data_IF_545096954726
#
_entry.id   IF_545096954726
#
_cell.length_a   1.000
_cell.length_b   1.000
_cell.length_c   1.000
_cell.angle_alpha   90.00
_cell.angle_beta   90.00
_cell.angle_gamma   90.00
#
_symmetry.space_group_name_H-M   'P 1'
#
loop_
_entity.id
_entity.type
_entity.pdbx_description
1 polymer ?
#
# COMPACT_ATOMS: atom_id res chain seq x y z
N UNK A 1 2.59 -15.22 -17.63
CA UNK A 1 2.71 -16.19 -16.10
C UNK A 1 2.94 -17.62 -16.46
N UNK A 2 3.74 -18.26 -15.86
CA UNK A 2 4.10 -19.79 -16.62
C UNK A 2 2.51 -20.62 -16.51
N UNK A 3 2.87 -21.80 -17.27
CA UNK A 3 1.76 -22.80 -16.62
C UNK A 3 1.61 -23.29 -14.94
N UNK A 4 2.46 -23.34 -15.07
CA UNK A 4 2.85 -23.93 -12.78
C UNK A 4 2.45 -22.97 -12.14
N UNK A 5 2.67 -21.56 -12.26
CA UNK A 5 1.97 -20.10 -11.45
C UNK A 5 1.07 -20.12 -11.59
N UNK A 6 0.45 -20.04 -13.16
CA UNK A 6 -0.68 -20.00 -13.26
C UNK A 6 -1.87 -21.13 -12.52
N UNK A 7 -1.26 -22.55 -12.34
CA UNK A 7 -1.90 -23.68 -11.89
C UNK A 7 -1.99 -23.60 -10.13
N UNK A 8 -0.55 -22.61 -9.39
CA UNK A 8 -0.23 -22.73 -8.29
C UNK A 8 -1.56 -21.71 -7.79
N UNK A 9 -1.88 -20.09 -8.25
CA UNK A 9 -2.59 -19.51 -7.85
C UNK A 9 -4.01 -19.64 -8.43
N UNK A 10 -4.41 -20.22 -9.42
CA UNK A 10 -5.85 -20.87 -8.92
C UNK A 10 -6.56 -21.96 -7.95
N UNK A 11 -5.19 -22.21 -7.65
CA UNK A 11 -5.57 -23.36 -6.19
C UNK A 11 -5.44 -22.36 -5.20
N UNK A 12 -4.49 -21.48 -5.04
CA UNK A 12 -4.74 -20.63 -4.08
C UNK A 12 -6.29 -19.75 -3.97
N UNK A 13 -6.28 -19.51 -5.17
CA UNK A 13 -7.93 -18.69 -5.24
C UNK A 13 -9.11 -19.88 -5.06
N UNK A 14 -9.03 -21.00 -5.29
CA UNK A 14 -9.98 -21.79 -5.18
C UNK A 14 -9.96 -22.36 -3.52
N UNK A 15 -8.71 -22.48 -3.02
CA UNK A 15 -8.33 -22.65 -1.38
C UNK A 15 -9.31 -21.35 -0.50
N UNK A 16 -8.83 -20.28 -0.75
CA UNK A 16 -9.16 -18.75 -0.37
C UNK A 16 -10.83 -18.81 -0.83
N UNK A 17 -11.72 -19.41 -1.70
CA UNK A 17 -13.04 -19.44 -1.65
C UNK A 17 -13.53 -20.03 -0.59
N UNK A 18 -12.95 -21.37 -0.81
CA UNK A 18 -13.72 -22.21 0.08
C UNK A 18 -13.36 -21.81 1.51
N UNK A 19 -12.36 -21.38 1.92
CA UNK A 19 -12.43 -20.95 3.51
C UNK A 19 -13.07 -19.34 3.27
N UNK A 20 -13.44 -18.80 2.52
CA UNK A 20 -14.79 -17.82 2.51
C UNK A 20 -13.78 -16.56 2.78
N UNK A 21 -12.42 -16.73 2.28
CA UNK A 21 -11.65 -15.40 2.05
C UNK A 21 -11.75 -14.82 0.75
N UNK A 22 -13.40 -14.78 0.51
CA UNK A 22 -13.91 -13.51 -0.71
C UNK A 22 -12.79 -12.83 -1.13
N UNK A 23 -12.38 -11.76 -0.55
CA UNK A 23 -11.63 -10.95 -0.93
C UNK A 23 -10.32 -10.76 -1.55
N UNK A 24 -9.90 -12.05 -1.21
CA UNK A 24 -8.22 -12.70 -1.67
C UNK A 24 -8.98 -13.39 -3.05
N UNK A 25 -9.57 -14.25 -2.85
CA UNK A 25 -10.56 -15.16 -3.79
C UNK A 25 -10.36 -14.60 -5.29
N UNK A 26 -11.16 -13.37 -5.62
CA UNK A 26 -11.65 -12.83 -5.99
C UNK A 26 -10.11 -11.46 -6.50
N UNK A 27 -9.39 -10.95 -5.67
CA UNK A 27 -8.03 -10.51 -6.10
C UNK A 27 -6.75 -11.64 -7.18
N UNK A 28 -7.19 -12.77 -6.50
CA UNK A 28 -6.53 -14.10 -7.33
C UNK A 28 -7.66 -14.48 -8.76
N UNK A 29 -8.69 -14.41 -8.66
CA UNK A 29 -9.09 -14.61 -9.85
C UNK A 29 -9.27 -13.66 -10.75
N UNK A 30 -9.22 -12.12 -10.38
CA UNK A 30 -9.14 -11.11 -11.23
C UNK A 30 -7.17 -11.20 -12.36
N UNK A 31 -6.47 -11.19 -11.18
CA UNK A 31 -5.03 -11.39 -11.68
C UNK A 31 -5.19 -12.47 -13.11
N UNK A 32 -5.68 -13.80 -12.45
CA UNK A 32 -5.98 -15.04 -13.75
C UNK A 32 -6.70 -14.62 -14.49
N UNK A 33 -7.40 -13.69 -14.71
CA UNK A 33 -8.50 -13.39 -15.86
C UNK A 33 -7.62 -12.35 -16.59
N UNK A 34 -7.31 -11.38 -16.30
CA UNK A 34 -6.10 -10.50 -16.53
C UNK A 34 -4.82 -11.06 -17.10
N UNK A 35 -4.38 -11.72 -16.52
CA UNK A 35 -3.24 -12.57 -17.28
C UNK A 35 -3.59 -13.72 -18.56
N UNK A 36 -4.75 -14.04 -18.45
CA UNK A 36 -5.58 -14.85 -19.77
C UNK A 36 -7.04 -14.44 -20.09
N UNK A 37 -6.99 -13.54 -21.02
CA UNK A 37 -8.18 -12.69 -21.14
C UNK A 37 -9.53 -13.81 -21.90
N UNK A 38 -8.89 -14.57 -22.46
CA UNK A 38 -9.45 -15.42 -23.25
C UNK A 38 -9.96 -16.97 -22.44
N UNK A 39 -9.35 -17.11 -21.18
CA UNK A 39 -9.78 -18.57 -20.51
C UNK A 39 -11.30 -17.96 -20.12
N UNK A 40 -12.73 -18.57 -20.56
CA UNK A 40 -13.97 -18.15 -20.14
C UNK A 40 -14.13 -19.66 -18.84
N UNK A 41 -13.12 -20.19 -18.88
CA UNK A 41 -13.32 -21.03 -17.10
C UNK A 41 -12.82 -20.17 -15.71
N UNK A 42 -11.56 -19.14 -16.01
CA UNK A 42 -11.14 -18.72 -15.32
C UNK A 42 -12.30 -17.61 -15.09
N UNK A 43 -12.99 -16.47 -16.19
CA UNK A 43 -14.02 -15.67 -16.18
C UNK A 43 -15.31 -16.06 -15.68
N UNK A 44 -15.73 -17.61 -16.09
CA UNK A 44 -16.70 -17.88 -15.25
C UNK A 44 -16.35 -18.43 -13.56
N UNK A 45 -15.30 -18.55 -13.01
CA UNK A 45 -14.94 -18.75 -11.53
C UNK A 45 -15.12 -16.96 -11.43
N UNK A 46 -14.68 -16.74 -11.57
CA UNK A 46 -14.71 -14.75 -11.42
C UNK A 46 -15.87 -14.42 -11.11
N UNK A 47 -16.95 -14.55 -11.94
CA UNK A 47 -17.81 -14.61 -11.54
C UNK A 47 -19.06 -15.39 -10.80
N UNK A 48 -18.78 -16.28 -10.24
CA UNK A 48 -18.89 -17.08 -9.55
C UNK A 48 -18.58 -16.83 -8.02
N UNK A 49 -17.64 -16.43 -7.99
CA UNK A 49 -17.13 -15.86 -6.81
C UNK A 49 -17.62 -14.47 -6.42
N UNK A 50 -18.33 -14.07 -7.54
CA UNK A 50 -18.68 -12.36 -7.07
C UNK A 50 -19.84 -12.69 -6.57
N UNK A 51 -20.44 -13.58 -7.37
CA UNK A 51 -22.09 -13.98 -6.71
C UNK A 51 -22.12 -14.36 -4.83
N UNK A 52 -20.86 -14.87 -4.82
CA UNK A 52 -21.17 -15.15 -3.32
C UNK A 52 -21.09 -13.97 -2.22
N UNK A 53 -20.44 -12.57 -2.78
CA UNK A 53 -20.48 -11.67 -1.69
C UNK A 53 -21.94 -10.83 -1.66
N UNK A 54 -21.67 -10.66 -0.33
CA UNK A 54 -23.21 -9.82 -0.30
C UNK A 54 -22.43 -8.13 -0.38
N UNK A 55 -23.89 -7.49 -0.72
CA UNK A 55 -23.93 -6.20 -1.48
C UNK A 55 -22.55 -5.18 -0.45
N UNK A 56 -22.75 -5.76 1.08
CA UNK A 56 -22.33 -4.38 1.74
C UNK A 56 -20.45 -5.05 1.68
N UNK A 57 -20.42 -6.16 1.58
CA UNK A 57 -18.61 -6.93 0.81
C UNK A 57 -17.98 -6.68 -0.03
N UNK A 58 -19.13 -6.34 -1.17
CA UNK A 58 -18.49 -5.41 -2.39
C UNK A 58 -18.34 -4.34 -2.30
N UNK A 59 -19.51 -3.26 -1.77
CA UNK A 59 -19.08 -1.94 -1.30
C UNK A 59 -17.69 -1.46 -0.44
N UNK A 60 -17.42 -2.73 0.35
CA UNK A 60 -16.13 -2.32 1.09
C UNK A 60 -15.05 -2.47 -0.06
N UNK A 61 -15.26 -3.59 -0.76
CA UNK A 61 -13.87 -4.16 -1.97
C UNK A 61 -13.59 -2.91 -2.41
N UNK A 62 -15.03 -2.17 -3.46
CA UNK A 62 -14.83 -1.44 -4.34
C UNK A 62 -13.83 -0.20 -3.53
N UNK A 63 -14.47 0.40 -2.38
CA UNK A 63 -13.35 1.31 -1.68
C UNK A 63 -11.77 0.90 -1.44
N UNK A 64 -11.89 -0.31 -1.00
CA UNK A 64 -10.77 -0.09 -0.85
C UNK A 64 -9.74 -0.47 -2.44
N UNK A 65 -10.20 -1.09 -3.39
CA UNK A 65 -9.54 -0.35 -4.25
C UNK A 65 -9.36 1.06 -4.86
N UNK A 66 -10.45 1.72 -4.92
CA UNK A 66 -10.65 3.44 -5.10
C UNK A 66 -9.72 3.91 -4.10
N UNK A 67 -9.35 3.67 -2.95
CA UNK A 67 -8.17 4.02 -2.69
C UNK A 67 -6.93 3.61 -2.72
N UNK A 68 -6.97 2.32 -3.56
CA UNK A 68 -5.72 1.91 -3.84
C UNK A 68 -5.27 2.22 -5.31
N UNK A 69 -6.53 3.11 -5.81
CA UNK A 69 -6.20 3.50 -7.17
C UNK A 69 -6.13 4.98 -7.53
N UNK A 70 -6.10 5.86 -6.24
CA UNK A 70 -6.03 7.46 -6.68
C UNK A 70 -4.84 7.33 -7.38
N UNK A 71 -5.70 8.23 -8.72
CA UNK A 71 -4.39 8.60 -9.71
C UNK A 71 -3.52 9.62 -9.07
N UNK A 72 -2.25 8.68 -9.55
CA UNK A 72 -0.87 9.85 -9.04
C UNK A 72 -0.96 11.17 -9.89
N UNK A 73 -0.94 11.71 -9.12
CA UNK A 73 -0.98 13.19 -10.77
C UNK A 73 0.28 13.19 -11.50
N UNK A 74 0.10 13.05 -12.76
CA UNK A 74 1.48 13.07 -13.59
C UNK A 74 1.48 14.49 -14.34
N UNK A 75 2.83 15.43 -13.46
CA UNK A 75 3.31 16.45 -13.68
C UNK A 75 4.35 17.14 -12.77
N UNK A 76 4.77 18.33 -13.35
CA UNK A 76 5.17 18.83 -11.89
C UNK A 76 4.88 19.26 -10.93
N UNK A 77 5.04 18.35 -10.16
CA UNK A 77 4.64 17.96 -8.26
C UNK A 77 5.25 19.32 -7.61
N UNK A 78 5.09 19.87 -6.66
CA UNK A 78 5.51 20.65 -6.03
C UNK A 78 6.08 19.76 -4.56
N UNK A 79 7.14 20.17 -4.21
CA UNK A 79 7.68 19.47 -2.87
C UNK A 79 6.20 18.86 -1.89
N UNK A 80 5.51 19.92 -1.86
CA UNK A 80 3.97 19.65 -1.03
C UNK A 80 2.99 18.73 -2.15
N UNK A 81 3.08 18.37 -2.78
CA UNK A 81 1.96 17.78 -3.87
C UNK A 81 2.56 16.62 -3.68
N UNK A 82 4.20 16.70 -4.39
CA UNK A 82 4.44 15.25 -4.02
C UNK A 82 4.56 13.93 -2.63
N UNK A 83 5.07 15.47 -1.61
CA UNK A 83 4.72 15.06 0.09
C UNK A 83 3.30 14.03 0.21
N UNK A 84 2.64 14.62 -0.43
CA UNK A 84 0.57 14.46 -0.18
C UNK A 84 0.69 13.05 -0.82
N UNK A 85 1.20 12.99 -1.90
CA UNK A 85 1.13 11.47 -2.76
C UNK A 85 1.54 10.72 -2.05
N UNK A 86 3.15 10.59 -2.08
CA UNK A 86 3.45 9.62 -1.23
C UNK A 86 3.11 9.46 -0.22
N UNK A 87 2.82 10.09 0.91
CA UNK A 87 2.03 10.30 2.24
C UNK A 87 0.63 9.22 1.95
N UNK A 88 -0.20 9.61 1.42
CA UNK A 88 -1.25 8.76 0.77
C UNK A 88 -1.18 7.15 0.07
N UNK A 89 0.30 7.33 -0.47
CA UNK A 89 0.68 5.76 -0.98
C UNK A 89 1.57 5.38 0.10
N UNK A 90 1.24 5.26 1.49
CA UNK A 90 1.63 5.19 2.66
C UNK A 90 3.41 5.02 2.71
N UNK A 91 3.98 6.17 1.56
CA UNK A 91 5.89 5.92 1.54
C UNK A 91 6.06 7.22 2.14
N UNK A 92 5.99 7.11 3.63
CA UNK A 92 5.96 7.70 5.11
C UNK A 92 7.55 8.33 5.20
N UNK A 93 8.21 7.56 4.61
CA UNK A 93 9.98 8.23 4.00
C UNK A 93 9.84 8.98 3.36
N UNK A 94 9.76 8.98 1.49
CA UNK A 94 9.44 9.68 0.79
C UNK A 94 8.71 10.95 1.11
N UNK A 95 7.60 10.61 1.84
CA UNK A 95 6.66 11.90 2.11
C UNK A 95 7.06 13.03 3.20
N UNK A 96 8.16 12.55 4.26
CA UNK A 96 8.81 13.25 5.09
C UNK A 96 10.04 14.23 4.31
N UNK A 97 10.75 13.77 3.13
CA UNK A 97 11.60 14.06 2.49
C UNK A 97 11.18 15.12 1.68
N UNK A 98 9.97 14.91 1.16
CA UNK A 98 9.42 16.14 -0.05
C UNK A 98 8.75 17.01 1.51
N UNK A 99 8.45 16.93 2.50
CA UNK A 99 8.00 17.76 3.14
C UNK A 99 8.98 18.78 3.46
N UNK A 100 9.83 18.19 3.93
CA UNK A 100 11.78 18.84 4.13
C UNK A 100 11.55 19.73 3.66
N UNK A 101 11.76 19.71 1.60
CA UNK A 101 11.92 20.55 1.30
C UNK A 101 11.09 21.61 1.05
N UNK A 102 9.66 21.22 0.82
CA UNK A 102 9.04 22.10 1.14
C UNK A 102 8.97 23.56 2.11
N UNK A 103 9.93 22.80 3.68
CA UNK A 103 9.64 23.53 4.61
C UNK A 103 10.91 24.33 4.41
N UNK A 104 11.79 24.40 3.56
CA UNK A 104 12.82 25.14 3.09
C UNK A 104 12.70 26.29 2.35
N UNK A 105 11.46 25.56 1.52
CA UNK A 105 10.83 26.83 0.35
C UNK A 105 9.61 27.59 1.32
N UNK A 106 9.42 27.88 2.85
CA UNK A 106 8.52 28.08 2.92
C UNK A 106 8.83 27.49 4.51
N UNK A 107 9.94 28.05 5.32
CA UNK A 107 9.68 28.09 6.88
C UNK A 107 8.78 28.47 7.58
N UNK A 108 7.39 29.48 7.33
CA UNK A 108 6.54 29.77 7.99
C UNK A 108 5.48 28.81 8.32
N UNK A 109 5.53 27.88 6.94
CA UNK A 109 4.03 27.49 7.27
C UNK A 109 3.95 25.80 8.08
N UNK A 110 3.11 26.71 9.05
CA UNK A 110 2.60 25.66 10.24
C UNK A 110 2.03 24.36 9.90
N UNK A 111 1.74 24.22 8.74
CA UNK A 111 0.71 23.17 7.74
C UNK A 111 1.40 22.07 7.59
N UNK A 112 2.61 22.75 7.29
CA UNK A 112 3.55 21.63 6.72
C UNK A 112 5.02 21.28 8.03
N UNK A 113 4.89 21.69 9.15
CA UNK A 113 5.69 21.52 10.03
C UNK A 113 4.35 20.25 10.82
N UNK A 114 3.09 20.88 10.91
CA UNK A 114 2.26 19.64 11.23
C UNK A 114 2.19 17.99 10.44
N UNK A 115 2.54 18.52 9.10
CA UNK A 115 2.57 17.00 8.06
C UNK A 115 3.29 16.36 8.55
N UNK A 116 4.88 17.00 9.02
CA UNK A 116 6.21 16.20 9.15
C UNK A 116 5.62 15.76 11.33
N UNK A 117 4.96 16.82 11.88
CA UNK A 117 4.63 15.40 12.86
C UNK A 117 3.77 14.58 12.93
N UNK A 118 2.50 14.93 12.14
CA UNK A 118 1.73 13.76 12.18
C UNK A 118 2.58 12.12 11.93
N UNK A 119 3.29 12.49 10.82
CA UNK A 119 4.14 11.55 10.33
C UNK A 119 5.45 10.72 11.08
N UNK A 120 5.82 11.71 12.13
CA UNK A 120 6.47 11.27 13.28
C UNK A 120 5.22 10.30 14.36
N UNK A 121 4.50 10.47 14.40
CA UNK A 121 3.38 10.26 15.26
C UNK A 121 3.28 8.77 14.95
N UNK A 122 2.42 8.48 13.79
CA UNK A 122 3.12 7.31 12.85
C UNK A 122 3.93 6.64 12.82
N UNK A 123 4.88 7.08 12.35
CA UNK A 123 6.34 6.12 12.34
C UNK A 123 6.60 5.51 14.38
N UNK A 124 6.58 6.37 15.39
CA UNK A 124 6.56 6.02 16.65
C UNK A 124 5.55 4.66 16.81
N UNK A 125 4.10 5.12 16.64
CA UNK A 125 3.39 4.06 16.82
C UNK A 125 3.30 2.39 16.26
N UNK A 126 3.81 2.65 14.78
CA UNK A 126 4.04 1.23 14.39
C UNK A 126 4.75 0.42 15.14
N UNK A 127 4.68 -0.77 15.40
CA UNK A 127 4.79 -1.98 16.47
C UNK A 127 6.82 -2.49 16.23
N UNK A 128 7.44 -1.81 17.18
CA UNK A 128 8.87 -2.33 16.73
C UNK A 128 8.95 -3.55 17.30
N UNK A 129 9.00 -4.54 16.06
CA UNK A 129 9.17 -5.86 16.54
C UNK A 129 10.50 -6.28 15.45
N UNK A 130 11.87 -5.35 15.62
CA UNK A 130 13.29 -6.23 15.35
C UNK A 130 14.22 -6.28 15.99
N UNK A 131 15.15 -6.85 16.27
CA UNK A 131 16.34 -6.68 16.93
C UNK A 131 16.80 -5.32 17.22
N UNK A 132 16.74 -4.73 16.27
CA UNK A 132 17.32 -2.93 15.62
C UNK A 132 16.50 -1.82 16.42
N UNK A 133 15.60 -2.25 16.90
CA UNK A 133 15.04 -1.43 18.12
C UNK A 133 16.08 -0.59 18.45
N UNK A 134 16.84 -1.29 19.46
CA UNK A 134 17.94 -1.55 20.46
C UNK A 134 19.05 -0.36 19.76
N UNK A 135 19.36 0.03 18.32
CA UNK A 135 20.55 0.55 17.78
C UNK A 135 19.85 2.18 17.07
N UNK A 136 18.58 2.06 18.06
CA UNK A 136 17.94 3.86 17.17
C UNK A 136 18.47 4.84 17.64
N UNK A 137 19.44 6.07 17.51
CA UNK A 137 20.25 7.00 17.89
C UNK A 137 19.32 8.00 18.74
N UNK A 138 19.56 8.48 20.07
CA UNK A 138 19.10 9.06 20.83
C UNK A 138 18.27 10.57 20.89
N UNK A 139 19.09 11.07 19.55
CA UNK A 139 18.53 12.20 18.75
C UNK A 139 17.50 12.13 18.06
N UNK A 140 16.44 13.16 18.56
CA UNK A 140 15.26 13.37 17.53
C UNK A 140 15.14 13.04 15.71
N UNK A 141 16.09 14.08 15.46
CA UNK A 141 16.07 14.03 14.33
C UNK A 141 16.61 12.96 13.42
N UNK A 142 17.91 12.30 13.67
CA UNK A 142 18.37 11.48 12.94
C UNK A 142 17.46 9.70 13.43
N UNK A 143 16.82 9.69 15.06
CA UNK A 143 16.02 8.74 15.52
C UNK A 143 14.60 8.51 14.18
N UNK A 144 14.11 10.03 14.05
CA UNK A 144 13.36 9.81 12.74
C UNK A 144 13.48 9.35 11.73
N UNK A 145 14.81 10.03 11.42
CA UNK A 145 15.15 9.12 9.69
C UNK A 145 15.05 8.07 10.06
N UNK A 146 15.65 7.42 10.51
CA UNK A 146 15.79 5.99 10.94
C UNK A 146 14.67 4.70 11.16
N UNK A 147 13.89 5.48 11.58
CA UNK A 147 12.29 5.03 11.70
C UNK A 147 11.73 4.76 10.56
N UNK A 148 11.66 6.37 9.95
CA UNK A 148 11.16 6.47 8.17
C UNK A 148 11.93 5.30 7.28
N UNK A 149 13.14 4.90 7.22
CA UNK A 149 13.99 4.31 6.59
C UNK A 149 13.58 2.87 6.54
N UNK A 150 13.48 2.49 7.68
CA UNK A 150 12.93 1.11 8.31
C UNK A 150 11.61 0.93 7.73
N UNK A 151 10.52 1.88 7.26
CA UNK A 151 9.11 1.72 7.03
C UNK A 151 9.48 1.41 5.89
N UNK A 152 9.89 2.21 4.93
CA UNK A 152 10.57 2.39 3.40
C UNK A 152 11.34 0.81 2.86
N UNK A 153 11.98 0.34 3.94
CA UNK A 153 12.62 -1.02 3.60
C UNK A 153 11.39 -2.07 3.63
N UNK A 154 11.08 -2.08 4.73
CA UNK A 154 9.86 -3.62 4.62
C UNK A 154 8.94 -3.56 3.85
N UNK A 155 8.70 -2.35 3.07
CA UNK A 155 7.75 -2.17 2.05
C UNK A 155 8.16 -2.55 0.18
N UNK A 156 9.86 -2.44 0.75
CA UNK A 156 10.56 -3.02 -0.42
C UNK A 156 10.02 -4.57 -0.56
N UNK A 157 10.54 -4.88 0.35
CA UNK A 157 10.80 -6.78 0.94
C UNK A 157 9.52 -7.15 0.45
N UNK A 158 8.47 -6.51 0.77
CA UNK A 158 6.87 -7.01 0.53
C UNK A 158 6.64 -6.81 -1.21
N UNK A 159 7.53 -6.48 -1.80
CA UNK A 159 6.63 -5.84 -3.29
C UNK A 159 7.82 -7.13 -4.10
N UNK A 160 8.93 -7.32 -3.53
CA UNK A 160 9.91 -8.83 -4.37
C UNK A 160 9.61 -10.02 -4.01
#
# INVERSE_FOLDING_TARGET
>A
MNPAARADMESRADRALRRGELTEALGLYESLVRAFPHDEALALKLANARELLQPAELEVLEAARAEASIPLPVGPSSPVQEGERLFALGDYAGAAACYRRAIQERPDSELLKERLIELYGLAKAMPLQSPTDRALPDKPEPRLQALLDRVASRRRLKRD
#
